data_IF_416060211984
#
_entry.id   IF_416060211984
#
_cell.length_a   1.000
_cell.length_b   1.000
_cell.length_c   1.000
_cell.angle_alpha   90.00
_cell.angle_beta   90.00
_cell.angle_gamma   90.00
#
_symmetry.space_group_name_H-M   'P 1'
#
loop_
_entity.id
_entity.type
_entity.pdbx_description
1 polymer ?
#
# COMPACT_ATOMS: atom_id res chain seq x y z
N UNK A 1 -19.20 49.92 -50.70
CA UNK A 1 -17.80 48.81 -50.67
C UNK A 1 -17.41 48.78 -48.98
N UNK A 2 -17.90 49.40 -48.10
CA UNK A 2 -17.39 49.30 -46.62
C UNK A 2 -18.02 48.33 -45.75
N UNK A 3 -19.27 47.83 -45.98
CA UNK A 3 -19.78 46.74 -44.91
C UNK A 3 -18.91 45.23 -45.16
N UNK A 4 -18.79 44.84 -46.84
CA UNK A 4 -18.46 43.74 -46.62
C UNK A 4 -16.87 43.28 -46.32
N UNK A 5 -16.03 44.39 -46.45
CA UNK A 5 -14.31 43.84 -45.59
C UNK A 5 -14.47 43.94 -44.20
N UNK A 6 -15.98 44.50 -43.74
CA UNK A 6 -15.95 44.58 -41.82
C UNK A 6 -16.35 42.82 -41.38
N UNK A 7 -17.24 42.22 -42.02
CA UNK A 7 -18.00 40.47 -42.07
C UNK A 7 -16.14 39.67 -42.23
N UNK A 8 -15.54 40.28 -43.25
CA UNK A 8 -14.46 38.70 -43.38
C UNK A 8 -13.81 38.47 -42.43
N UNK A 9 -13.05 39.84 -41.74
CA UNK A 9 -12.01 40.00 -40.78
C UNK A 9 -12.31 39.70 -39.34
N UNK A 10 -14.04 39.45 -39.14
CA UNK A 10 -14.64 38.79 -37.91
C UNK A 10 -14.51 37.42 -37.72
N UNK A 11 -15.04 36.93 -38.84
CA UNK A 11 -14.59 35.24 -39.36
C UNK A 11 -13.48 34.77 -39.11
N UNK A 12 -12.71 35.30 -39.20
CA UNK A 12 -10.86 34.95 -39.41
C UNK A 12 -10.81 34.53 -37.99
N UNK A 13 -10.53 35.51 -37.19
CA UNK A 13 -10.70 36.12 -35.96
C UNK A 13 -11.11 34.84 -34.68
N UNK A 14 -12.60 34.47 -35.38
CA UNK A 14 -13.48 33.60 -34.53
C UNK A 14 -12.73 31.98 -34.70
N UNK A 15 -12.64 32.16 -36.34
CA UNK A 15 -11.43 30.58 -36.34
C UNK A 15 -10.53 29.68 -36.04
N UNK A 16 -9.72 31.12 -35.79
CA UNK A 16 -8.00 30.65 -35.46
C UNK A 16 -7.87 30.31 -33.50
N UNK A 17 -9.86 31.07 -33.15
CA UNK A 17 -9.50 30.88 -31.33
C UNK A 17 -9.94 29.03 -31.07
N UNK A 18 -10.73 28.65 -32.31
CA UNK A 18 -11.89 27.62 -32.13
C UNK A 18 -10.15 25.88 -32.37
N UNK A 19 -9.23 25.91 -32.94
CA UNK A 19 -8.44 25.56 -33.58
C UNK A 19 -7.09 25.31 -31.87
N UNK A 20 -7.40 26.85 -31.18
CA UNK A 20 -6.24 26.30 -30.65
C UNK A 20 -6.69 25.61 -28.99
N UNK A 21 -8.35 25.15 -29.12
CA UNK A 21 -9.29 24.38 -27.91
C UNK A 21 -9.09 23.33 -28.12
N UNK A 22 -8.65 22.37 -28.86
CA UNK A 22 -8.90 20.97 -29.05
C UNK A 22 -7.83 20.54 -29.09
N UNK A 23 -6.92 20.53 -28.59
CA UNK A 23 -5.66 19.68 -28.47
C UNK A 23 -5.40 20.23 -26.81
N UNK A 24 -6.10 19.59 -26.11
CA UNK A 24 -6.05 19.06 -24.45
C UNK A 24 -6.21 17.44 -24.90
N UNK A 25 -4.03 16.97 -25.35
CA UNK A 25 -4.25 15.91 -25.05
C UNK A 25 -4.76 15.37 -23.50
N UNK A 26 -5.81 14.62 -23.67
CA UNK A 26 -5.93 13.76 -22.17
C UNK A 26 -4.88 13.06 -22.00
N UNK A 27 -3.82 12.98 -20.78
CA UNK A 27 -3.34 12.21 -20.71
C UNK A 27 -4.06 10.67 -20.08
N UNK A 28 -4.00 9.46 -20.65
CA UNK A 28 -5.00 8.52 -19.70
C UNK A 28 -4.54 8.40 -18.87
N UNK A 29 -4.95 8.28 -17.74
CA UNK A 29 -4.41 8.41 -16.43
C UNK A 29 -3.62 7.08 -16.44
N UNK A 30 -2.87 7.25 -15.87
CA UNK A 30 -1.63 5.83 -15.50
C UNK A 30 -2.96 4.74 -14.74
N UNK A 31 -3.23 3.51 -15.11
CA UNK A 31 -3.53 2.67 -14.66
C UNK A 31 -3.25 2.54 -13.01
N UNK A 32 -4.36 2.57 -12.33
CA UNK A 32 -4.25 2.07 -10.63
C UNK A 32 -4.46 0.86 -10.87
N UNK A 33 -3.85 -0.12 -9.69
CA UNK A 33 -4.09 -1.72 -9.27
C UNK A 33 -4.50 -1.54 -7.65
N UNK A 34 -5.00 -2.60 -7.28
CA UNK A 34 -5.97 -2.97 -6.28
C UNK A 34 -5.63 -4.62 -5.93
N UNK A 35 -5.87 -4.43 -4.62
CA UNK A 35 -5.87 -5.83 -4.09
C UNK A 35 -7.72 -6.22 -3.57
N UNK A 36 -8.01 -6.96 -4.18
CA UNK A 36 -9.56 -7.61 -3.43
C UNK A 36 -9.04 -9.07 -3.30
N UNK A 37 -9.95 -8.98 -1.81
CA UNK A 37 -10.07 -10.68 -1.20
C UNK A 37 -10.20 -11.00 0.11
N UNK A 38 -10.32 -11.94 0.59
CA UNK A 38 -10.39 -12.33 2.10
C UNK A 38 -9.23 -11.85 2.63
N UNK A 39 -8.55 -11.28 2.18
CA UNK A 39 -7.16 -11.03 2.73
C UNK A 39 -7.37 -9.67 3.32
N UNK A 40 -8.44 -8.92 2.77
CA UNK A 40 -9.01 -7.76 3.01
C UNK A 40 -9.95 -7.54 3.60
N UNK A 41 -10.67 -8.86 4.08
CA UNK A 41 -11.86 -8.94 5.35
C UNK A 41 -12.78 -9.82 4.67
N UNK A 42 -13.04 -9.39 3.07
CA UNK A 42 -13.93 -9.70 1.90
C UNK A 42 -13.62 -8.59 0.60
N UNK A 43 -14.86 -9.52 0.20
CA UNK A 43 -14.59 -9.67 -1.75
C UNK A 43 -15.02 -8.52 -2.00
N UNK A 44 -15.53 -7.69 -1.47
CA UNK A 44 -16.06 -6.34 -1.94
C UNK A 44 -15.56 -4.86 -1.69
N UNK A 45 -14.35 -4.65 -1.13
CA UNK A 45 -13.51 -3.60 -0.66
C UNK A 45 -12.39 -3.89 -1.44
N UNK A 46 -11.52 -3.21 -1.95
CA UNK A 46 -10.41 -2.83 -2.49
C UNK A 46 -9.46 -1.93 -1.54
N UNK A 47 -7.91 -2.52 -1.47
CA UNK A 47 -6.90 -2.09 -1.19
C UNK A 47 -5.92 -1.43 -2.24
N UNK A 48 -5.78 -0.54 -2.43
CA UNK A 48 -4.90 0.56 -3.80
C UNK A 48 -3.81 -0.27 -3.08
N UNK A 49 -2.79 -0.38 -4.34
CA UNK A 49 -1.47 -0.59 -4.92
C UNK A 49 -0.71 0.39 -4.72
N UNK A 50 0.71 1.16 -3.71
CA UNK A 50 0.99 2.16 -4.09
C UNK A 50 2.21 2.02 -5.20
N UNK A 51 1.95 2.58 -6.63
CA UNK A 51 3.63 2.57 -7.21
C UNK A 51 4.51 2.98 -7.19
N UNK A 52 5.64 1.94 -6.89
CA UNK A 52 7.33 2.33 -6.48
C UNK A 52 8.11 2.60 -7.46
N UNK A 53 9.13 2.88 -7.20
CA UNK A 53 10.38 4.16 -7.90
C UNK A 53 11.20 2.80 -8.91
N UNK A 54 10.88 1.80 -8.88
CA UNK A 54 11.35 0.70 -9.62
C UNK A 54 10.16 0.14 -10.50
N UNK A 55 9.01 1.03 -10.53
CA UNK A 55 7.67 0.71 -11.64
C UNK A 55 7.20 -0.72 -11.16
N UNK A 56 6.84 -1.32 -10.17
CA UNK A 56 6.61 -1.81 -9.48
C UNK A 56 5.13 -1.35 -8.55
N UNK A 57 4.41 -2.04 -8.12
CA UNK A 57 2.98 -1.51 -7.09
C UNK A 57 3.34 -2.24 -6.17
N UNK A 58 2.81 -2.07 -4.51
CA UNK A 58 3.23 -2.54 -3.55
C UNK A 58 2.07 -2.10 -2.43
N UNK A 59 1.40 -3.08 -1.82
CA UNK A 59 0.61 -2.54 -0.42
C UNK A 59 1.25 -3.62 0.65
N UNK A 60 1.51 -3.15 1.85
CA UNK A 60 1.28 -3.78 3.39
C UNK A 60 0.11 -3.97 3.81
N UNK A 61 -0.51 -4.90 3.98
CA UNK A 61 -1.91 -5.68 5.18
C UNK A 61 -0.48 -6.13 6.67
N UNK A 62 -1.08 -4.80 7.70
CA UNK A 62 -0.63 -5.33 8.67
C UNK A 62 -1.60 -5.66 9.57
N UNK A 63 -0.93 -6.20 10.83
CA UNK A 63 -2.15 -7.32 11.66
C UNK A 63 -3.23 -8.57 11.17
N UNK A 64 -2.15 -8.89 10.33
CA UNK A 64 -3.33 -10.02 9.53
C UNK A 64 -3.40 -11.52 10.58
N UNK A 65 -4.35 -11.67 10.95
CA UNK A 65 -4.56 -13.28 11.88
C UNK A 65 -3.83 -14.22 11.60
N UNK A 66 -3.39 -15.48 11.75
CA UNK A 66 -3.08 -16.63 11.27
C UNK A 66 -4.53 -17.51 10.69
N UNK A 67 -3.93 -17.83 9.48
CA UNK A 67 -4.98 -18.69 8.49
C UNK A 67 -4.61 -18.49 6.94
N UNK A 68 -5.86 -18.98 6.44
CA UNK A 68 -5.34 -19.01 4.83
C UNK A 68 -6.74 -17.90 4.31
N UNK A 69 -5.73 -16.99 3.57
CA UNK A 69 -5.83 -15.49 2.32
C UNK A 69 -6.39 -16.45 1.02
N UNK A 70 -7.39 -15.24 0.68
CA UNK A 70 -7.25 -15.38 -0.94
C UNK A 70 -7.25 -14.07 -1.57
N UNK A 71 -7.04 -13.79 -2.34
CA UNK A 71 -6.58 -12.61 -3.21
C UNK A 71 -6.78 -12.66 -4.93
N UNK A 72 -7.23 -10.94 -5.62
CA UNK A 72 -6.75 -10.99 -6.77
C UNK A 72 -6.12 -9.90 -6.92
N UNK A 73 -5.15 -9.56 -7.71
CA UNK A 73 -5.16 -7.68 -7.59
C UNK A 73 -6.59 -7.52 -9.28
N UNK A 74 -6.64 -5.87 -9.43
CA UNK A 74 -7.53 -5.48 -10.63
C UNK A 74 -6.98 -4.24 -11.08
N UNK A 75 -7.19 -3.70 -12.18
CA UNK A 75 -7.03 -2.78 -12.53
C UNK A 75 -8.08 -1.90 -12.35
N UNK A 76 -7.73 -0.49 -12.21
CA UNK A 76 -9.10 0.30 -12.30
C UNK A 76 -10.02 -0.29 -11.26
N UNK A 77 -10.15 -0.71 -10.31
CA UNK A 77 -11.00 -1.28 -9.76
C UNK A 77 -12.28 -1.96 -10.29
N UNK A 78 -12.21 -2.90 -11.00
CA UNK A 78 -12.39 -2.92 -12.37
C UNK A 78 -12.12 -4.46 -12.72
N UNK A 79 -13.55 -5.72 -12.77
CA UNK A 79 -13.23 -6.63 -12.76
C UNK A 79 -12.76 -7.00 -14.39
N UNK A 80 -13.32 -6.43 -15.58
CA UNK A 80 -13.47 -6.19 -16.75
C UNK A 80 -12.11 -5.46 -17.52
N UNK A 81 -11.34 -5.21 -16.28
CA UNK A 81 -10.41 -3.98 -17.23
C UNK A 81 -8.74 -4.73 -16.64
N UNK A 82 -8.82 -6.38 -16.43
CA UNK A 82 -7.61 -7.03 -15.83
C UNK A 82 -7.58 -7.46 -14.56
N UNK A 83 -7.33 -8.71 -14.40
CA UNK A 83 -7.06 -9.22 -13.56
C UNK A 83 -5.78 -10.39 -13.52
N UNK A 84 -5.39 -10.39 -11.93
CA UNK A 84 -4.19 -11.24 -11.91
C UNK A 84 -3.81 -11.54 -10.77
N UNK A 85 -3.11 -12.92 -10.32
CA UNK A 85 -2.71 -13.79 -9.21
C UNK A 85 -1.29 -13.80 -9.44
N UNK A 86 -0.76 -14.64 -8.59
CA UNK A 86 1.03 -15.19 -8.28
C UNK A 86 1.37 -15.66 -9.76
N UNK A 87 0.58 -16.10 -10.69
CA UNK A 87 0.60 -16.93 -11.64
C UNK A 87 0.88 -15.97 -13.21
N UNK A 88 0.16 -15.06 -13.57
CA UNK A 88 -0.16 -13.79 -14.27
C UNK A 88 -1.72 -13.87 -14.36
N UNK A 89 -2.20 -13.18 -15.06
CA UNK A 89 -3.50 -12.87 -16.05
C UNK A 89 -4.57 -14.09 -15.41
N UNK A 90 -5.34 -13.53 -15.08
CA UNK A 90 -6.69 -14.15 -14.69
C UNK A 90 -8.08 -13.68 -14.61
N UNK A 91 -8.06 -12.92 -15.74
CA UNK A 91 -9.28 -12.40 -16.74
C UNK A 91 -10.40 -13.22 -17.46
N UNK A 92 -9.97 -14.33 -17.61
CA UNK A 92 -10.87 -15.57 -17.83
C UNK A 92 -11.40 -16.96 -16.48
N UNK A 93 -11.52 -16.11 -15.83
CA UNK A 93 -12.22 -17.17 -14.25
C UNK A 93 -10.78 -17.92 -13.98
N UNK A 94 -9.91 -17.20 -13.92
CA UNK A 94 -8.09 -17.61 -13.30
C UNK A 94 -8.47 -17.95 -11.61
N UNK A 95 -8.07 -18.75 -11.23
CA UNK A 95 -7.96 -19.46 -9.65
C UNK A 95 -6.94 -17.58 -9.02
N UNK A 96 -7.63 -17.74 -7.55
CA UNK A 96 -7.80 -16.45 -6.88
C UNK A 96 -6.17 -17.45 -6.34
N UNK A 97 -5.67 -15.88 -6.14
CA UNK A 97 -3.81 -15.96 -5.36
C UNK A 97 -4.32 -16.49 -3.99
N UNK A 98 -3.17 -17.47 -3.57
CA UNK A 98 -3.60 -17.93 -1.73
C UNK A 98 -2.73 -17.64 -1.05
N UNK A 99 -2.71 -17.17 0.27
CA UNK A 99 -1.73 -16.89 1.04
C UNK A 99 -1.92 -17.39 2.14
N UNK A 100 -0.86 -18.05 3.05
CA UNK A 100 -1.45 -18.48 4.28
C UNK A 100 -0.48 -17.77 5.15
N UNK A 101 -1.11 -17.40 6.29
CA UNK A 101 -0.19 -16.59 7.28
C UNK A 101 -0.47 -17.45 8.50
N UNK A 102 0.92 -17.82 9.35
CA UNK A 102 1.20 -18.62 10.40
C UNK A 102 0.90 -18.14 11.95
N UNK A 103 1.66 -16.69 11.89
CA UNK A 103 1.16 -16.12 13.10
C UNK A 103 0.11 -14.95 13.06
N UNK A 104 -0.73 -15.05 14.12
CA UNK A 104 -0.98 -13.62 14.03
C UNK A 104 -0.30 -11.87 14.39
N UNK A 105 -0.88 -11.29 14.16
CA UNK A 105 0.09 -9.61 13.56
C UNK A 105 1.04 -9.65 12.65
N UNK A 106 0.52 -10.55 11.88
CA UNK A 106 1.70 -10.92 10.62
C UNK A 106 1.71 -9.71 9.77
N UNK A 107 2.49 -9.02 8.98
CA UNK A 107 2.43 -8.40 7.82
C UNK A 107 2.49 -9.24 6.48
N UNK A 108 1.84 -8.99 5.75
CA UNK A 108 1.54 -9.69 4.45
C UNK A 108 2.10 -8.42 3.26
N UNK A 109 3.00 -8.26 2.76
CA UNK A 109 3.33 -7.70 1.59
C UNK A 109 2.96 -7.94 0.41
N UNK A 110 1.72 -7.60 -0.52
CA UNK A 110 1.66 -8.00 -1.82
C UNK A 110 2.28 -7.07 -2.58
N UNK A 111 3.31 -7.63 -3.90
CA UNK A 111 3.49 -6.28 -4.83
C UNK A 111 3.29 -7.22 -6.31
N UNK A 112 3.20 -5.97 -7.49
CA UNK A 112 2.55 -6.79 -8.59
C UNK A 112 3.65 -5.47 -9.74
N UNK A 113 4.13 -6.95 -10.44
CA UNK A 113 5.08 -6.21 -11.72
C UNK A 113 4.55 -5.81 -13.03
N UNK A 114 3.16 -5.41 -13.03
CA UNK A 114 2.54 -5.31 -14.20
C UNK A 114 2.20 -6.45 -14.85
N UNK A 115 2.27 -7.58 -14.45
CA UNK A 115 2.03 -9.17 -15.25
C UNK A 115 1.84 -10.02 -14.31
N UNK A 116 2.31 -9.97 -12.91
CA UNK A 116 1.53 -10.99 -11.70
C UNK A 116 2.08 -10.00 -10.50
N UNK A 117 1.35 -10.75 -9.48
CA UNK A 117 1.56 -10.67 -8.28
C UNK A 117 2.81 -11.29 -7.39
N UNK A 118 3.32 -11.26 -6.52
CA UNK A 118 4.41 -11.97 -5.38
C UNK A 118 3.89 -11.25 -3.83
N UNK A 119 4.06 -12.22 -3.35
CA UNK A 119 3.64 -11.97 -1.87
C UNK A 119 4.66 -12.33 -1.00
N UNK A 120 5.12 -11.23 0.41
CA UNK A 120 5.58 -11.85 1.40
C UNK A 120 4.91 -11.65 2.51
N UNK A 121 5.42 -12.40 3.30
CA UNK A 121 4.80 -12.79 4.53
C UNK A 121 5.83 -12.61 5.85
N UNK A 122 5.58 -11.65 6.33
CA UNK A 122 6.57 -10.95 7.70
C UNK A 122 6.20 -11.39 8.52
N UNK A 123 6.01 -12.63 9.65
CA UNK A 123 5.66 -13.20 10.91
C UNK A 123 5.97 -12.02 11.48
N UNK A 124 4.85 -11.98 12.62
CA UNK A 124 4.85 -11.61 13.68
C UNK A 124 6.47 -12.06 14.79
N UNK A 125 6.77 -10.76 15.51
CA UNK A 125 8.11 -11.77 16.00
C UNK A 125 7.32 -11.90 17.47
N UNK A 126 7.19 -12.87 18.04
CA UNK A 126 6.90 -13.32 19.56
C UNK A 126 7.26 -12.20 20.28
N UNK A 127 6.22 -11.38 21.24
CA UNK A 127 6.63 -10.81 22.19
C UNK A 127 6.78 -11.88 23.47
N UNK A 128 7.86 -11.89 24.12
CA UNK A 128 8.30 -12.33 25.24
C UNK A 128 7.30 -12.80 25.77
N UNK A 129 7.17 -14.34 25.77
CA UNK A 129 6.20 -14.95 26.82
C UNK A 129 6.21 -13.90 28.20
N UNK A 130 5.57 -13.02 28.62
CA UNK A 130 5.04 -12.53 30.08
C UNK A 130 5.93 -13.90 31.36
N UNK A 131 6.35 -14.44 31.91
CA UNK A 131 6.65 -15.38 32.53
C UNK A 131 5.24 -15.93 33.05
N UNK A 132 4.69 -16.91 32.71
CA UNK A 132 3.91 -17.58 32.95
C UNK A 132 4.25 -17.39 34.79
N UNK A 133 3.16 -17.15 35.69
CA UNK A 133 3.03 -16.60 36.81
C UNK A 133 2.81 -18.06 37.60
N UNK A 134 4.03 -18.78 37.94
CA UNK A 134 5.03 -19.38 38.94
C UNK A 134 4.53 -18.96 40.34
N UNK A 135 3.40 -19.12 40.87
CA UNK A 135 3.17 -19.10 41.95
C UNK A 135 4.44 -19.68 43.16
N UNK A 136 5.31 -19.05 43.48
CA UNK A 136 6.57 -19.42 44.48
C UNK A 136 5.77 -20.54 45.59
N UNK A 137 5.67 -21.29 45.78
CA UNK A 137 5.24 -21.77 47.57
C UNK A 137 6.18 -21.42 48.11
N UNK A 138 4.90 -20.79 49.20
CA UNK A 138 6.08 -20.08 50.39
C UNK A 138 7.27 -20.55 50.71
N UNK A 139 8.08 -19.92 51.01
CA UNK A 139 9.26 -20.41 51.67
C UNK A 139 10.66 -20.10 51.22
N UNK A 140 11.19 -19.17 51.14
CA UNK A 140 12.78 -18.33 51.45
C UNK A 140 12.75 -17.05 51.00
N UNK A 141 12.65 -16.34 52.16
CA UNK A 141 12.56 -15.05 52.39
C UNK A 141 14.06 -14.30 51.62
N UNK A 142 14.00 -13.96 50.31
CA UNK A 142 15.15 -13.37 50.05
C UNK A 142 14.37 -12.49 48.35
N UNK A 143 12.79 -12.15 47.84
CA UNK A 143 12.85 -11.40 46.60
C UNK A 143 12.05 -9.94 47.21
N UNK A 144 11.99 -8.85 47.60
CA UNK A 144 11.11 -7.80 47.13
C UNK A 144 11.90 -6.98 46.70
N UNK A 145 12.27 -5.89 46.16
CA UNK A 145 11.78 -4.61 45.43
C UNK A 145 12.66 -4.64 43.83
N UNK A 146 11.56 -4.51 43.16
CA UNK A 146 11.44 -3.24 41.87
C UNK A 146 12.04 -3.61 40.69
N UNK A 147 10.84 -4.76 40.09
CA UNK A 147 10.46 -4.42 38.24
C UNK A 147 10.09 -2.78 38.41
N UNK A 148 10.90 -1.88 37.43
CA UNK A 148 10.26 -1.26 36.35
C UNK A 148 11.36 0.00 35.50
N UNK A 149 11.60 -1.24 34.53
CA UNK A 149 12.79 -0.60 33.40
C UNK A 149 12.79 -1.30 32.68
N UNK A 150 11.64 -1.73 31.40
CA UNK A 150 11.71 -2.00 30.35
C UNK A 150 10.84 -1.35 29.44
N UNK A 151 10.66 0.10 29.53
CA UNK A 151 9.73 0.88 28.29
C UNK A 151 10.98 1.64 28.00
N UNK A 152 11.81 1.88 27.36
CA UNK A 152 12.21 2.32 26.04
C UNK A 152 12.93 2.13 25.58
N UNK A 153 12.60 1.52 23.95
CA UNK A 153 13.87 1.46 23.25
C UNK A 153 13.35 1.61 21.30
N UNK A 154 11.95 2.49 21.31
CA UNK A 154 12.02 2.81 19.89
C UNK A 154 11.13 4.14 19.47
N UNK A 155 11.73 5.23 19.94
CA UNK A 155 12.44 6.21 19.24
C UNK A 155 13.34 7.33 19.68
N UNK A 156 14.80 7.15 19.19
CA UNK A 156 15.92 7.28 19.08
C UNK A 156 16.75 7.88 18.39
N UNK A 157 16.29 7.86 16.91
CA UNK A 157 17.19 7.68 15.91
C UNK A 157 16.97 9.23 14.89
N UNK A 158 15.83 10.26 15.43
CA UNK A 158 15.78 11.63 14.78
C UNK A 158 16.37 12.65 15.84
N UNK A 159 16.97 12.42 16.90
CA UNK A 159 17.44 13.28 18.02
C UNK A 159 18.88 13.52 17.61
N UNK A 160 19.46 12.66 17.36
CA UNK A 160 21.04 12.83 17.27
C UNK A 160 21.42 13.10 15.71
N UNK A 161 20.79 13.82 15.27
CA UNK A 161 21.21 14.63 13.84
C UNK A 161 21.36 15.94 14.31
N UNK A 162 20.45 16.50 15.20
CA UNK A 162 19.94 17.99 15.79
C UNK A 162 21.15 18.63 16.27
N UNK A 163 21.99 17.87 17.08
CA UNK A 163 22.58 18.39 18.10
C UNK A 163 24.11 18.76 18.49
N UNK A 164 24.41 18.19 16.71
CA UNK A 164 25.93 18.13 16.11
C UNK A 164 25.92 19.31 15.00
N UNK A 165 25.24 20.09 15.21
CA UNK A 165 25.34 21.65 14.48
C UNK A 165 25.20 22.87 14.92
N UNK A 166 25.33 22.97 16.03
CA UNK A 166 25.65 24.33 16.89
C UNK A 166 26.70 24.36 18.03
N UNK A 167 27.54 23.77 17.42
CA UNK A 167 28.88 23.58 18.01
C UNK A 167 29.84 24.00 17.41
N UNK A 168 29.98 24.45 16.12
CA UNK A 168 31.34 24.86 15.29
C UNK A 168 30.05 26.21 14.77
N UNK A 169 30.17 27.42 14.98
CA UNK A 169 29.95 28.42 14.81
C UNK A 169 29.92 29.39 15.73
#
# INVERSE_FOLDING_TARGET
>A
MKKIAKRVITAVLAMAMVIGMMAMTAFAADDTYSVIGSINGNWDKDTDLVKQADGTYSVDITDVKAGSYEFKVRTNHAWDNGEYNLEGDASSGGANAKVDVAKDGSTVTITFDGTKAAVTVKEASAAPAAPADKTPAAGDSSVMVYIVAAVAALSAVVAVVAKRRSVEA
#
